data_IF_018333090929
#
_entry.id   IF_018333090929
#
_cell.length_a   1.000
_cell.length_b   1.000
_cell.length_c   1.000
_cell.angle_alpha   90.00
_cell.angle_beta   90.00
_cell.angle_gamma   90.00
#
_symmetry.space_group_name_H-M   'P 1'
#
loop_
_entity.id
_entity.type
_entity.pdbx_description
1 polymer ?
#
# COMPACT_ATOMS: atom_id res chain seq x y z
N UNK A 1 -54.26 -21.56 16.44
CA UNK A 1 -53.68 -21.05 15.43
C UNK A 1 -53.88 -21.79 14.34
N UNK A 2 -53.99 -21.76 13.09
CA UNK A 2 -54.18 -22.15 11.98
C UNK A 2 -52.76 -23.00 11.99
N UNK A 3 -53.08 -24.26 11.90
CA UNK A 3 -51.15 -25.17 11.97
C UNK A 3 -50.76 -24.77 10.21
N UNK A 4 -50.94 -24.99 9.28
CA UNK A 4 -50.72 -24.65 8.23
C UNK A 4 -49.94 -22.62 8.08
N UNK A 5 -50.87 -21.97 9.12
CA UNK A 5 -50.07 -20.64 9.30
C UNK A 5 -48.84 -20.59 9.91
N UNK A 6 -49.11 -21.30 10.97
CA UNK A 6 -47.50 -21.93 11.92
C UNK A 6 -46.58 -22.37 11.43
N UNK A 7 -47.15 -23.30 10.10
CA UNK A 7 -45.69 -23.50 9.38
C UNK A 7 -44.99 -22.70 8.22
N UNK A 8 -45.83 -22.19 7.59
CA UNK A 8 -45.45 -21.06 6.79
C UNK A 8 -44.79 -19.81 7.56
N UNK A 9 -45.10 -19.52 8.74
CA UNK A 9 -44.47 -18.25 9.48
C UNK A 9 -43.00 -19.35 9.92
N UNK A 10 -42.97 -20.02 10.24
CA UNK A 10 -41.66 -21.07 10.75
C UNK A 10 -40.54 -20.94 9.57
N UNK A 11 -41.10 -21.22 8.21
CA UNK A 11 -40.21 -21.21 7.20
C UNK A 11 -40.01 -19.96 6.52
N UNK A 12 -40.50 -19.18 7.19
CA UNK A 12 -39.96 -17.58 6.26
C UNK A 12 -38.98 -17.39 7.47
N UNK A 13 -39.44 -17.01 8.98
CA UNK A 13 -38.29 -16.98 9.78
C UNK A 13 -37.31 -17.51 9.43
N UNK A 14 -36.97 -18.96 9.28
CA UNK A 14 -36.10 -19.69 8.88
C UNK A 14 -35.14 -19.32 7.41
N UNK A 15 -35.57 -18.93 6.65
CA UNK A 15 -35.12 -18.05 5.64
C UNK A 15 -34.44 -16.85 5.88
N UNK A 16 -35.46 -16.23 6.95
CA UNK A 16 -35.17 -14.75 7.24
C UNK A 16 -33.87 -14.78 7.61
N UNK A 17 -33.69 -15.69 8.69
CA UNK A 17 -32.59 -15.58 9.17
C UNK A 17 -31.42 -16.19 9.03
N UNK A 18 -31.56 -17.43 7.95
CA UNK A 18 -30.64 -17.97 7.30
C UNK A 18 -29.93 -16.65 5.94
N UNK A 19 -30.94 -16.44 5.45
CA UNK A 19 -30.20 -14.74 4.78
C UNK A 19 -29.58 -13.77 5.79
N UNK A 20 -29.94 -13.77 6.81
CA UNK A 20 -29.49 -12.64 7.46
C UNK A 20 -28.08 -12.87 7.93
N UNK A 21 -27.70 -14.42 8.79
CA UNK A 21 -26.37 -14.64 8.45
C UNK A 21 -25.63 -14.56 7.15
N UNK A 22 -26.07 -15.11 6.46
CA UNK A 22 -25.34 -14.90 4.98
C UNK A 22 -24.99 -13.73 4.97
N UNK A 23 -25.82 -12.67 4.96
CA UNK A 23 -25.42 -11.16 4.85
C UNK A 23 -24.58 -10.52 5.93
N UNK A 24 -24.69 -11.35 7.31
CA UNK A 24 -23.84 -11.02 8.32
C UNK A 24 -22.22 -11.67 8.01
N UNK A 25 -21.95 -12.42 7.27
CA UNK A 25 -20.39 -13.67 6.96
C UNK A 25 -20.26 -12.80 5.94
N UNK A 26 -20.49 -12.46 5.11
CA UNK A 26 -20.25 -11.47 3.48
C UNK A 26 -19.77 -9.95 4.11
N UNK A 27 -20.41 -9.28 4.79
CA UNK A 27 -19.90 -7.48 5.44
C UNK A 27 -18.78 -8.24 6.17
N UNK A 28 -18.63 -9.14 7.25
CA UNK A 28 -17.39 -9.74 7.79
C UNK A 28 -16.04 -10.11 7.12
N UNK A 29 -16.62 -10.71 6.11
CA UNK A 29 -15.52 -11.26 5.17
C UNK A 29 -14.75 -9.81 4.63
N UNK A 30 -15.90 -9.05 3.82
CA UNK A 30 -15.53 -7.77 3.34
C UNK A 30 -14.49 -7.13 4.06
N UNK A 31 -14.62 -6.53 5.68
CA UNK A 31 -14.34 -5.80 6.31
C UNK A 31 -13.18 -6.34 6.65
N UNK A 32 -12.74 -7.31 6.73
CA UNK A 32 -11.11 -8.47 6.68
C UNK A 32 -10.21 -8.04 5.67
N UNK A 33 -10.96 -7.60 4.41
CA UNK A 33 -10.22 -7.30 3.08
C UNK A 33 -10.17 -6.06 2.29
N UNK A 34 -10.51 -4.73 3.22
CA UNK A 34 -10.30 -3.98 2.68
C UNK A 34 -8.71 -3.33 3.15
N UNK A 35 -7.94 -3.00 1.61
CA UNK A 35 -6.37 -2.44 1.66
C UNK A 35 -6.57 -1.03 2.01
N UNK A 36 -6.97 -0.77 3.68
CA UNK A 36 -6.71 0.53 4.05
C UNK A 36 -5.34 1.08 3.76
N UNK A 37 -5.02 1.89 3.00
CA UNK A 37 -4.20 3.19 3.11
C UNK A 37 -3.85 4.34 4.26
N UNK A 38 -2.92 4.49 4.93
CA UNK A 38 -2.55 4.79 5.67
C UNK A 38 -1.41 5.93 6.01
N UNK A 39 -1.08 6.76 6.06
CA UNK A 39 0.44 7.90 6.18
C UNK A 39 0.81 7.50 7.42
N UNK A 40 2.52 7.69 7.11
CA UNK A 40 2.99 7.87 8.57
C UNK A 40 2.49 8.66 9.82
N UNK A 41 1.63 9.56 9.41
CA UNK A 41 0.71 10.57 10.89
C UNK A 41 -0.36 9.86 11.01
N UNK A 42 -1.22 9.32 9.89
CA UNK A 42 -2.43 8.67 10.41
C UNK A 42 -1.85 7.24 11.82
N UNK A 43 -0.89 6.42 11.14
CA UNK A 43 -0.19 5.53 11.83
C UNK A 43 0.15 5.94 13.56
N UNK A 44 0.96 7.26 13.83
CA UNK A 44 1.71 7.78 14.86
C UNK A 44 0.31 7.99 15.72
N UNK A 45 -0.68 8.83 15.14
CA UNK A 45 -1.90 8.99 15.63
C UNK A 45 -3.12 7.98 15.91
N UNK A 46 -2.77 6.66 15.64
CA UNK A 46 -3.19 5.28 16.51
C UNK A 46 -4.91 5.54 15.36
N UNK A 47 -4.44 6.01 13.72
CA UNK A 47 -5.68 5.62 13.32
C UNK A 47 -5.95 3.66 13.07
N UNK A 48 -4.45 3.75 12.62
CA UNK A 48 -4.05 2.74 11.79
C UNK A 48 -4.45 1.23 12.54
N UNK A 49 -5.12 0.09 12.89
CA UNK A 49 -5.44 -0.57 13.09
C UNK A 49 -4.17 -2.36 13.70
N UNK A 50 -3.98 -2.04 14.92
CA UNK A 50 -3.04 -2.88 15.13
C UNK A 50 -3.45 -4.63 14.61
N UNK A 51 -2.06 -5.55 14.74
CA UNK A 51 -2.43 -6.59 14.22
C UNK A 51 -3.10 -6.95 12.99
N UNK A 52 -3.57 -6.08 12.15
CA UNK A 52 -4.11 -6.38 10.47
C UNK A 52 -3.42 -5.33 9.58
N UNK A 53 -3.34 -6.54 8.52
CA UNK A 53 -2.50 -5.78 7.58
C UNK A 53 -3.04 -4.62 6.60
N UNK A 54 -2.38 -4.00 6.34
CA UNK A 54 -2.44 -2.15 5.97
C UNK A 54 -1.70 -2.60 5.25
N UNK A 55 -1.56 -0.81 4.03
CA UNK A 55 -0.90 -0.24 3.83
C UNK A 55 -0.09 1.10 4.21
N UNK A 56 0.82 1.45 4.41
CA UNK A 56 1.65 2.43 4.92
C UNK A 56 2.32 3.20 3.72
N UNK A 57 2.10 4.11 3.10
CA UNK A 57 2.66 4.75 2.15
C UNK A 57 3.29 5.89 2.67
N UNK A 58 4.70 6.60 2.21
CA UNK A 58 5.86 7.86 2.72
C UNK A 58 6.74 8.14 1.58
N UNK A 59 7.46 9.07 2.07
CA UNK A 59 8.89 8.74 1.62
C UNK A 59 9.96 8.10 2.33
N UNK A 60 11.24 7.48 2.05
CA UNK A 60 11.95 6.89 2.94
C UNK A 60 12.99 8.41 3.25
N UNK A 61 13.22 8.17 4.18
CA UNK A 61 14.37 8.99 4.93
C UNK A 61 15.87 9.03 4.71
N UNK A 62 16.44 9.92 4.05
CA UNK A 62 17.69 9.61 3.80
C UNK A 62 18.58 9.91 5.21
N UNK A 63 19.67 8.43 4.74
CA UNK A 63 20.23 8.03 5.28
C UNK A 63 20.08 6.96 6.63
N UNK A 64 18.41 6.67 6.46
CA UNK A 64 17.84 5.86 7.81
C UNK A 64 17.37 4.25 7.01
N UNK A 65 18.89 4.11 5.78
CA UNK A 65 18.09 2.46 5.42
C UNK A 65 19.05 1.79 5.78
N UNK A 66 19.09 0.82 7.02
CA UNK A 66 20.09 -0.37 7.41
C UNK A 66 19.74 -1.69 6.85
N UNK A 67 20.74 -1.72 6.01
CA UNK A 67 20.58 -3.21 5.77
C UNK A 67 21.72 -4.17 6.69
N UNK A 68 20.82 -5.78 7.20
CA UNK A 68 21.47 -6.80 8.18
C UNK A 68 22.71 -7.31 6.85
N UNK A 69 23.69 -7.33 7.72
CA UNK A 69 25.37 -8.41 6.92
C UNK A 69 24.39 -9.78 6.65
N UNK A 70 24.02 -10.13 7.59
CA UNK A 70 24.03 -11.83 8.13
C UNK A 70 22.28 -12.45 7.63
N UNK A 71 21.39 -11.78 7.27
CA UNK A 71 20.07 -11.89 6.66
C UNK A 71 19.42 -10.90 6.16
N UNK A 72 18.34 -10.89 5.46
CA UNK A 72 17.51 -10.38 4.62
C UNK A 72 16.92 -9.09 4.80
N UNK A 73 17.19 -9.01 6.56
CA UNK A 73 16.21 -7.42 7.46
C UNK A 73 17.07 -6.61 6.30
N UNK A 74 16.08 -5.58 6.64
CA UNK A 74 16.34 -4.09 6.34
C UNK A 74 15.27 -2.89 7.30
N UNK A 75 15.61 -2.09 7.90
CA UNK A 75 15.25 -1.29 8.56
C UNK A 75 15.53 -0.27 8.03
N UNK A 76 14.23 1.16 7.76
CA UNK A 76 14.58 1.87 7.13
C UNK A 76 13.20 3.02 7.92
N UNK A 77 13.60 4.46 7.49
CA UNK A 77 12.36 5.19 8.25
C UNK A 77 11.48 5.89 7.25
N UNK A 78 10.36 5.51 7.04
CA UNK A 78 8.95 6.05 5.81
C UNK A 78 8.79 8.03 6.88
N UNK A 79 8.37 8.64 6.64
CA UNK A 79 8.29 10.12 6.60
C UNK A 79 7.36 10.51 5.62
N UNK A 80 5.92 11.11 6.13
CA UNK A 80 5.31 12.16 5.69
C UNK A 80 5.48 13.50 5.54
N UNK A 81 6.84 13.84 6.23
CA UNK A 81 7.28 15.38 6.13
C UNK A 81 7.01 15.84 7.63
N UNK A 82 5.90 15.53 8.26
CA UNK A 82 5.36 15.84 9.55
C UNK A 82 5.68 14.46 10.59
N UNK A 83 5.66 13.05 10.56
CA UNK A 83 5.91 12.22 11.13
C UNK A 83 6.65 11.20 10.74
N UNK A 84 8.15 10.08 11.59
CA UNK A 84 8.42 9.01 11.00
C UNK A 84 8.03 8.13 11.31
N UNK A 85 7.84 6.94 10.79
CA UNK A 85 7.19 5.89 11.05
C UNK A 85 8.85 4.45 10.92
N UNK A 86 9.46 3.90 12.07
CA UNK A 86 9.86 2.90 11.72
C UNK A 86 9.57 1.86 10.65
N UNK A 87 10.18 1.26 9.98
CA UNK A 87 9.55 0.40 9.23
C UNK A 87 11.03 -0.61 8.95
N UNK A 88 10.27 -2.20 9.42
CA UNK A 88 11.41 -3.35 9.42
C UNK A 88 10.56 -4.41 8.24
N UNK A 89 11.74 -4.58 6.94
CA UNK A 89 11.57 -5.27 5.60
C UNK A 89 12.33 -6.67 6.05
N UNK A 90 11.93 -7.87 5.92
CA UNK A 90 12.61 -9.01 5.41
C UNK A 90 12.27 -10.02 4.21
N UNK A 91 13.22 -9.40 3.11
CA UNK A 91 13.54 -9.69 1.67
C UNK A 91 14.49 -8.54 1.07
N UNK A 92 13.93 -9.14 -0.18
CA UNK A 92 15.04 -8.26 -1.21
C UNK A 92 14.16 -6.99 -1.85
N UNK A 93 14.52 -5.98 -1.31
CA UNK A 93 13.58 -4.65 -1.54
C UNK A 93 14.02 -4.66 -3.36
N UNK A 94 13.05 -4.01 -3.99
CA UNK A 94 12.97 -3.55 -5.55
C UNK A 94 14.07 -2.73 -5.67
N UNK A 95 14.28 -3.03 -7.25
CA UNK A 95 15.63 -2.28 -7.55
C UNK A 95 15.60 -0.53 -7.74
N UNK A 96 13.90 -0.08 -7.45
CA UNK A 96 13.94 1.17 -7.86
C UNK A 96 13.63 1.94 -6.39
N UNK A 97 13.85 0.67 -5.42
CA UNK A 97 14.21 1.51 -3.71
C UNK A 97 15.22 2.33 -3.64
N UNK A 98 14.83 4.00 -3.45
CA UNK A 98 15.75 4.76 -2.94
C UNK A 98 15.34 5.20 -1.89
N UNK A 99 16.41 6.26 -1.37
CA UNK A 99 16.05 7.08 -0.21
C UNK A 99 15.84 8.58 -0.57
N UNK A 100 15.13 9.05 -0.56
CA UNK A 100 14.28 10.16 -0.67
C UNK A 100 13.03 10.13 -1.96
N UNK A 101 12.64 8.78 -2.02
CA UNK A 101 11.48 8.23 -2.97
C UNK A 101 10.47 7.54 -2.38
N UNK A 102 9.18 8.21 -2.60
CA UNK A 102 7.93 7.39 -2.33
C UNK A 102 7.83 6.28 -2.32
N UNK A 103 7.44 5.50 -1.26
CA UNK A 103 7.26 3.84 -0.96
C UNK A 103 5.87 3.75 -0.26
N UNK A 104 5.19 2.93 -0.82
CA UNK A 104 4.13 1.78 -0.33
C UNK A 104 4.79 1.04 0.69
N UNK A 105 4.61 0.39 1.83
CA UNK A 105 5.06 -0.71 2.21
C UNK A 105 3.36 -1.57 2.79
N UNK A 106 3.35 -2.50 2.46
CA UNK A 106 2.37 -3.45 3.45
C UNK A 106 2.57 -4.58 4.29
N UNK A 107 2.06 -4.06 5.43
CA UNK A 107 2.57 -5.06 6.39
C UNK A 107 1.47 -4.63 7.69
N UNK A 108 2.50 -5.01 9.09
CA UNK A 108 1.22 -4.91 9.92
C UNK A 108 2.19 -4.09 10.73
N UNK A 109 1.41 -3.65 12.51
CA UNK A 109 1.99 -2.53 13.10
C UNK A 109 2.48 -3.72 14.24
N UNK A 110 3.21 -3.33 14.84
CA UNK A 110 3.78 -4.28 16.13
C UNK A 110 3.10 -3.99 17.16
N UNK A 111 3.56 -4.66 18.51
CA UNK A 111 3.35 -3.81 19.68
C UNK A 111 4.32 -2.78 20.27
N UNK A 112 5.39 -2.82 19.46
CA UNK A 112 6.34 -1.90 19.35
C UNK A 112 6.67 -0.40 19.07
N UNK A 113 5.42 -0.34 18.08
CA UNK A 113 5.38 0.72 17.17
C UNK A 113 6.60 0.73 16.13
N UNK A 114 7.05 -0.69 15.60
CA UNK A 114 8.03 -0.71 14.50
C UNK A 114 6.68 -1.16 12.98
N UNK A 115 6.82 -0.65 12.28
CA UNK A 115 6.04 -1.35 11.22
C UNK A 115 7.07 -2.68 10.53
N UNK A 116 6.25 -3.73 10.60
CA UNK A 116 6.36 -4.87 9.96
C UNK A 116 6.05 -5.38 8.74
N UNK A 117 6.79 -4.80 7.38
CA UNK A 117 6.31 -4.71 6.54
C UNK A 117 6.74 -6.52 5.67
N UNK A 118 5.60 -6.42 5.27
CA UNK A 118 5.48 -7.88 4.12
C UNK A 118 5.89 -7.46 2.74
N UNK A 119 5.61 -6.81 2.48
CA UNK A 119 5.66 -6.28 0.17
C UNK A 119 5.88 -4.60 0.41
N UNK A 120 7.16 -4.18 0.02
CA UNK A 120 7.53 -2.94 -0.42
C UNK A 120 7.45 -3.05 -1.94
N UNK A 121 6.64 -1.52 -2.21
CA UNK A 121 6.37 -1.30 -3.54
C UNK A 121 6.81 -0.01 -3.72
N UNK A 122 8.09 0.34 -4.66
CA UNK A 122 8.74 1.23 -4.80
C UNK A 122 7.84 1.67 -6.79
N UNK A 123 7.64 3.17 -6.38
CA UNK A 123 6.76 3.69 -7.41
C UNK A 123 8.11 3.46 -8.60
N UNK A 124 7.23 3.16 -9.94
CA UNK A 124 7.86 3.17 -11.01
C UNK A 124 7.89 4.84 -11.61
N UNK A 125 9.03 5.33 -12.25
CA UNK A 125 9.29 6.58 -12.73
C UNK A 125 8.20 6.32 -14.05
N UNK A 126 7.29 6.27 -14.60
CA UNK A 126 6.34 6.85 -15.44
C UNK A 126 7.03 7.30 -16.77
N UNK A 127 7.95 8.18 -16.44
CA UNK A 127 9.09 8.95 -18.03
C UNK A 127 9.57 8.14 -18.80
N UNK A 128 9.15 6.66 -18.77
CA UNK A 128 9.23 6.16 -20.04
C UNK A 128 9.11 6.40 -21.47
N UNK A 129 10.10 7.08 -22.20
CA UNK A 129 9.67 7.99 -23.83
C UNK A 129 10.57 6.94 -24.47
N UNK A 130 10.14 5.57 -25.23
CA UNK A 130 10.86 5.00 -26.03
C UNK A 130 11.58 5.59 -27.11
N UNK A 131 12.94 5.17 -27.94
CA UNK A 131 13.74 5.94 -28.49
C UNK A 131 12.94 6.28 -29.62
N UNK A 132 11.84 5.25 -30.39
CA UNK A 132 11.40 5.39 -31.73
C UNK A 132 10.78 6.66 -31.47
N UNK A 133 9.94 6.98 -30.24
CA UNK A 133 8.61 7.87 -29.84
C UNK A 133 9.84 9.25 -29.86
N UNK A 134 11.18 9.44 -29.10
CA UNK A 134 11.77 10.50 -29.25
C UNK A 134 12.21 11.03 -30.73
N UNK A 135 13.15 9.88 -31.11
CA UNK A 135 13.11 9.90 -32.70
C UNK A 135 12.32 10.40 -33.49
N UNK A 136 10.74 10.00 -33.49
CA UNK A 136 9.67 10.51 -33.85
C UNK A 136 9.44 12.56 -33.62
N UNK A 137 9.56 12.40 -32.34
CA UNK A 137 9.08 13.67 -32.12
C UNK A 137 9.91 14.64 -32.46
N UNK A 138 11.28 14.49 -32.12
CA UNK A 138 12.64 14.76 -32.53
C UNK A 138 12.36 15.77 -34.00
N UNK A 139 12.29 14.63 -34.79
CA UNK A 139 12.30 14.79 -36.18
C UNK A 139 10.73 15.37 -36.91
N UNK A 140 9.84 15.51 -36.26
CA UNK A 140 8.63 16.65 -35.91
C UNK A 140 8.49 17.80 -36.00
N UNK A 141 10.15 18.27 -34.92
CA UNK A 141 10.19 19.56 -34.26
C UNK A 141 9.35 19.67 -32.96
N UNK A 142 8.56 18.52 -32.18
CA UNK A 142 7.77 19.25 -31.29
C UNK A 142 8.15 18.59 -29.83
N UNK A 143 9.61 18.50 -29.42
CA UNK A 143 10.42 17.84 -28.49
C UNK A 143 9.84 18.69 -27.43
N UNK A 144 9.40 18.44 -26.01
CA UNK A 144 8.78 19.20 -24.88
C UNK A 144 10.16 20.25 -24.67
N UNK A 145 9.81 21.38 -24.05
CA UNK A 145 10.95 21.71 -23.40
C UNK A 145 11.63 21.29 -22.17
N UNK A 146 10.82 20.29 -21.12
CA UNK A 146 10.93 20.11 -20.09
C UNK A 146 12.13 18.35 -20.71
N UNK A 147 12.48 17.89 -21.76
CA UNK A 147 13.09 16.97 -21.85
C UNK A 147 14.39 17.62 -22.57
N UNK A 148 14.73 18.55 -22.92
CA UNK A 148 15.42 19.59 -23.82
C UNK A 148 16.38 19.87 -22.60
N UNK A 149 15.99 20.33 -21.76
CA UNK A 149 16.78 20.82 -20.69
C UNK A 149 17.45 19.20 -19.64
N UNK A 150 16.84 18.20 -19.85
CA UNK A 150 17.55 17.36 -18.95
C UNK A 150 18.81 16.69 -19.78
N UNK A 151 18.40 16.71 -20.62
CA UNK A 151 20.22 16.07 -21.82
C UNK A 151 20.82 17.06 -21.70
N UNK A 152 21.08 18.30 -21.38
CA UNK A 152 21.92 19.35 -21.15
C UNK A 152 23.02 19.26 -20.38
N UNK A 153 22.03 18.92 -19.18
CA UNK A 153 22.83 18.52 -18.14
C UNK A 153 23.38 17.63 -17.44
N UNK A 154 23.48 16.32 -18.49
CA UNK A 154 24.14 14.89 -18.63
C UNK A 154 25.72 15.53 -19.43
N UNK A 155 25.77 16.04 -20.12
CA UNK A 155 27.42 16.11 -20.23
C UNK A 155 28.74 16.37 -19.12
#
# INVERSE_FOLDING_TARGET
MNPKRKQRLIIVLFIVFGAAIAVGLVMYALNQNINLFYSPTDIVEGKAPEGTRIRAGGMVVEGSVNRDQQSLQVEFGMTDYANNVTVVYNGILPDLFREGQGIVAQGQMNSEGVFEAVEVLAKHDENYMPPEVADALERAGQMPEQIRAKEAGQQ
#
